data_IF_800019514368
#
_entry.id   IF_800019514368
#
_cell.length_a   1.000
_cell.length_b   1.000
_cell.length_c   1.000
_cell.angle_alpha   90.00
_cell.angle_beta   90.00
_cell.angle_gamma   90.00
#
_symmetry.space_group_name_H-M   'P 1'
#
loop_
_entity.id
_entity.type
_entity.pdbx_description
1 polymer ?
#
# COMPACT_ATOMS: atom_id res chain seq x y z
N UNK A 1 -15.94 -13.31 1.68
CA UNK A 1 -15.33 -12.55 1.36
C UNK A 1 -14.29 -12.72 2.05
N UNK A 2 -13.03 -12.93 1.50
CA UNK A 2 -11.72 -12.90 1.35
C UNK A 2 -11.08 -11.79 2.07
N UNK A 3 -10.81 -11.76 3.56
CA UNK A 3 -9.99 -10.67 4.50
C UNK A 3 -8.79 -11.03 4.45
N UNK A 4 -8.48 -12.52 5.20
CA UNK A 4 -7.03 -13.06 5.23
C UNK A 4 -6.63 -13.69 4.50
N UNK A 5 -5.17 -14.09 4.40
CA UNK A 5 -4.92 -15.23 3.58
C UNK A 5 -3.51 -16.00 4.66
N UNK A 6 -3.38 -17.05 4.86
CA UNK A 6 -2.08 -17.60 5.69
C UNK A 6 -1.56 -18.88 4.71
N UNK A 7 -0.05 -18.99 4.33
CA UNK A 7 -0.28 -20.12 3.20
C UNK A 7 1.62 -20.49 3.13
N UNK A 8 1.28 -21.14 2.44
CA UNK A 8 2.76 -21.22 1.59
C UNK A 8 3.00 -20.18 0.22
N UNK A 9 4.31 -19.53 0.34
CA UNK A 9 4.36 -18.19 -0.58
C UNK A 9 5.00 -19.92 -1.81
N UNK A 10 3.96 -19.60 -3.10
CA UNK A 10 4.99 -20.48 -3.84
C UNK A 10 5.43 -19.55 -5.34
N UNK A 11 5.06 -18.11 -5.85
CA UNK A 11 5.32 -17.45 -6.44
C UNK A 11 5.20 -16.34 -5.86
N UNK A 12 6.16 -15.15 -6.53
CA UNK A 12 6.17 -13.71 -6.37
C UNK A 12 7.18 -12.78 -7.16
N UNK A 13 6.27 -11.90 -7.82
CA UNK A 13 7.12 -11.27 -8.59
C UNK A 13 6.60 -9.55 -8.59
N UNK A 14 6.51 -8.23 -8.69
CA UNK A 14 6.49 -7.47 -8.57
C UNK A 14 5.24 -7.40 -8.65
N UNK A 15 3.99 -6.73 -8.28
CA UNK A 15 2.82 -6.97 -8.59
C UNK A 15 2.19 -8.51 -8.11
N UNK A 16 2.30 -9.50 -8.30
CA UNK A 16 1.76 -10.60 -8.05
C UNK A 16 2.20 -11.07 -6.83
N UNK A 17 1.92 -12.25 -6.08
CA UNK A 17 2.29 -13.20 -5.20
C UNK A 17 0.84 -14.52 -5.79
N UNK A 18 1.25 -15.82 -5.19
CA UNK A 18 0.47 -16.63 -5.13
C UNK A 18 0.87 -17.34 -3.72
N UNK A 19 -0.36 -17.55 -3.08
CA UNK A 19 -0.22 -18.71 -1.79
C UNK A 19 -1.20 -19.19 -1.92
N UNK A 20 -0.39 -20.36 -1.90
CA UNK A 20 -1.23 -21.67 -1.27
C UNK A 20 -1.73 -22.27 -0.24
N UNK A 21 -3.13 -22.32 0.07
CA UNK A 21 -4.12 -22.30 1.24
C UNK A 21 -4.73 -24.01 1.42
N UNK A 22 -4.64 -24.64 1.81
CA UNK A 22 -5.29 -25.69 1.95
C UNK A 22 -5.38 -26.88 0.37
N UNK A 23 -4.24 -26.20 -0.46
CA UNK A 23 -4.11 -26.98 -1.65
C UNK A 23 -4.97 -26.23 -2.74
N UNK A 24 -5.30 -24.80 -2.26
CA UNK A 24 -5.36 -24.31 -3.26
C UNK A 24 -4.54 -22.83 -3.17
N UNK A 25 -4.29 -22.85 -4.39
CA UNK A 25 -3.12 -21.67 -4.90
C UNK A 25 -4.32 -20.18 -5.38
N UNK A 26 -3.99 -18.78 -4.37
CA UNK A 26 -4.92 -17.57 -4.74
C UNK A 26 -3.56 -16.73 -5.03
N UNK A 27 -4.39 -16.07 -6.40
CA UNK A 27 -3.75 -15.37 -7.17
C UNK A 27 -3.81 -13.82 -6.54
N UNK A 28 -2.66 -13.52 -5.97
CA UNK A 28 -3.32 -11.84 -5.29
C UNK A 28 -2.44 -10.55 -6.10
N UNK A 29 -2.63 -9.46 -5.79
CA UNK A 29 -2.10 -8.61 -6.49
C UNK A 29 -1.58 -7.85 -5.22
N UNK A 30 -0.77 -7.47 -5.49
CA UNK A 30 0.56 -7.20 -4.28
C UNK A 30 0.95 -5.46 -4.64
N UNK A 31 1.16 -5.05 -3.59
CA UNK A 31 2.25 -3.40 -4.21
C UNK A 31 3.64 -3.93 -4.09
N UNK A 32 4.70 -3.17 -4.26
CA UNK A 32 6.11 -2.76 -4.60
C UNK A 32 6.26 -3.02 -2.92
N UNK A 33 5.67 -2.55 -1.58
CA UNK A 33 6.43 -2.70 -0.23
C UNK A 33 5.94 -3.84 0.00
N UNK A 34 4.93 -4.62 -0.37
CA UNK A 34 4.10 -5.90 0.03
C UNK A 34 4.90 -6.84 -0.59
N UNK A 35 5.83 -6.78 -2.12
CA UNK A 35 6.54 -8.11 -2.22
C UNK A 35 8.40 -7.98 -1.83
N UNK A 36 8.71 -6.47 -1.87
CA UNK A 36 9.68 -6.13 -0.84
C UNK A 36 10.03 -6.77 0.07
N UNK A 37 9.13 -6.97 1.07
CA UNK A 37 8.87 -7.62 2.72
C UNK A 37 8.89 -8.95 2.30
N UNK A 38 8.01 -8.95 1.87
CA UNK A 38 7.16 -10.77 1.40
C UNK A 38 8.83 -12.34 1.56
N UNK A 39 8.36 -13.14 2.24
CA UNK A 39 9.57 -13.83 2.83
C UNK A 39 10.30 -14.16 1.27
N UNK A 40 10.47 -15.54 1.16
CA UNK A 40 10.90 -16.26 0.33
C UNK A 40 10.11 -17.30 -0.12
N UNK A 41 10.25 -17.73 -1.76
CA UNK A 41 9.44 -18.99 -1.84
C UNK A 41 9.45 -19.44 -1.48
N UNK A 42 8.58 -20.41 -0.81
CA UNK A 42 8.72 -21.75 -0.47
C UNK A 42 8.34 -21.49 1.17
N UNK A 43 8.28 -20.29 2.02
CA UNK A 43 8.10 -19.86 3.15
C UNK A 43 6.57 -19.50 3.87
N UNK A 44 6.11 -19.66 4.54
CA UNK A 44 4.86 -19.17 4.97
C UNK A 44 4.38 -17.76 5.02
N UNK A 45 3.25 -17.72 4.48
CA UNK A 45 3.20 -15.83 4.19
C UNK A 45 1.56 -15.50 5.11
N UNK A 46 1.51 -14.29 5.42
CA UNK A 46 0.19 -14.02 5.62
C UNK A 46 -0.41 -12.92 5.42
N UNK A 47 -0.95 -11.99 4.64
CA UNK A 47 -1.43 -11.50 3.84
C UNK A 47 -3.11 -11.03 4.71
N UNK A 48 -3.19 -9.07 4.59
CA UNK A 48 -4.80 -8.72 4.85
C UNK A 48 -4.55 -8.73 3.06
N UNK A 49 -6.09 -8.89 3.30
CA UNK A 49 -6.71 -9.32 1.69
C UNK A 49 -7.88 -8.33 1.60
N UNK A 50 -7.79 -7.74 0.98
CA UNK A 50 -9.02 -6.81 0.20
C UNK A 50 -9.65 -7.79 -1.25
N UNK A 51 -10.86 -8.26 -0.92
CA UNK A 51 -11.77 -8.64 -1.96
C UNK A 51 -12.35 -8.27 -2.62
N UNK A 52 -12.22 -7.84 -3.88
CA UNK A 52 -12.86 -6.40 -5.19
C UNK A 52 -13.35 -7.74 -6.37
N UNK A 53 -15.05 -7.39 -6.20
CA UNK A 53 -15.88 -8.33 -6.93
C UNK A 53 -16.55 -7.69 -7.86
N UNK A 54 -16.19 -7.61 -9.43
CA UNK A 54 -16.94 -7.37 -10.35
C UNK A 54 -17.84 -7.87 -10.97
N UNK A 55 -18.49 -7.62 -12.21
CA UNK A 55 -19.52 -8.43 -13.05
C UNK A 55 -18.86 -9.70 -13.57
N UNK A 56 -17.59 -9.32 -14.03
CA UNK A 56 -17.25 -10.39 -14.46
C UNK A 56 -15.91 -11.36 -13.85
N UNK A 57 -15.54 -10.91 -12.70
CA UNK A 57 -14.34 -11.56 -11.90
C UNK A 57 -14.30 -10.68 -10.91
N UNK A 58 -13.75 -11.79 -10.04
CA UNK A 58 -13.33 -11.98 -8.31
C UNK A 58 -11.84 -11.70 -8.31
N UNK A 59 -11.25 -10.44 -7.55
CA UNK A 59 -9.68 -9.80 -7.77
C UNK A 59 -9.65 -10.47 -6.28
N UNK A 60 -8.17 -10.55 -5.63
CA UNK A 60 -7.51 -10.21 -4.34
C UNK A 60 -6.52 -9.66 -4.35
N UNK A 61 -6.57 -8.61 -3.68
CA UNK A 61 -5.67 -7.83 -3.32
C UNK A 61 -4.95 -7.75 -1.77
N UNK A 62 -3.54 -8.16 -1.57
CA UNK A 62 -3.14 -8.40 -0.58
C UNK A 62 -1.95 -7.64 0.11
N UNK A 63 -1.77 -7.55 1.38
CA UNK A 63 -0.80 -6.77 1.93
C UNK A 63 0.09 -7.24 3.33
N UNK A 64 1.04 -6.88 3.79
CA UNK A 64 1.08 -7.43 4.88
C UNK A 64 1.14 -6.24 5.80
N UNK A 65 1.34 -5.40 5.69
CA UNK A 65 1.11 -3.73 6.35
C UNK A 65 -0.93 -3.87 6.49
N UNK A 66 -1.43 -3.67 7.58
CA UNK A 66 -2.59 -3.43 7.86
C UNK A 66 -3.07 -1.91 7.46
N UNK A 67 -2.15 -0.87 8.03
CA UNK A 67 -2.28 0.31 7.61
C UNK A 67 -2.53 0.47 6.21
N UNK A 68 -1.47 -0.16 5.01
CA UNK A 68 -0.92 0.04 4.37
C UNK A 68 -2.63 -0.54 3.03
N UNK A 69 -3.57 -1.85 3.85
CA UNK A 69 -4.73 -2.38 3.17
C UNK A 69 -5.52 -1.10 3.79
N UNK A 70 -5.82 -0.39 4.61
CA UNK A 70 -6.44 0.74 5.27
C UNK A 70 -6.55 1.81 4.08
N UNK A 71 -5.39 2.13 3.92
CA UNK A 71 -4.83 3.53 3.17
C UNK A 71 -5.60 2.51 1.24
N UNK A 72 -5.31 1.87 1.22
CA UNK A 72 -6.24 0.97 -0.33
C UNK A 72 -7.89 0.92 0.05
N UNK A 73 -8.08 1.18 0.59
CA UNK A 73 -9.59 0.78 0.96
C UNK A 73 -10.35 2.15 0.81
N UNK A 74 -9.27 3.11 1.06
CA UNK A 74 -9.75 4.25 1.53
C UNK A 74 -9.86 5.31 -0.47
N UNK A 75 -8.05 5.12 -0.54
CA UNK A 75 -8.05 5.06 -2.21
C UNK A 75 -8.88 4.95 -2.90
N UNK A 76 -9.69 3.52 -3.17
CA UNK A 76 -10.60 3.00 -4.01
C UNK A 76 -11.88 3.74 -3.76
N UNK A 77 -12.21 4.28 -2.38
CA UNK A 77 -13.50 5.28 -2.51
C UNK A 77 -13.43 6.49 -3.30
N UNK A 78 -12.58 7.28 -3.96
CA UNK A 78 -12.38 8.06 -4.31
C UNK A 78 -12.78 8.20 -6.12
N UNK A 79 -13.61 8.45 -6.52
CA UNK A 79 -14.28 8.71 -7.79
C UNK A 79 -13.54 8.93 -8.73
N UNK A 80 -12.76 7.71 -9.76
CA UNK A 80 -11.32 7.84 -10.89
C UNK A 80 -10.00 7.07 -9.90
N UNK A 81 -10.33 6.33 -9.21
CA UNK A 81 -9.22 5.89 -8.16
C UNK A 81 -9.70 4.68 -8.38
N UNK A 82 -9.47 3.35 -9.16
CA UNK A 82 -9.75 2.26 -9.18
C UNK A 82 -8.62 0.92 -8.44
N UNK A 83 -8.82 -0.11 -8.27
CA UNK A 83 -8.13 -0.80 -7.57
C UNK A 83 -6.48 -0.74 -8.04
N UNK A 84 -6.19 -0.81 -9.45
CA UNK A 84 -4.96 -0.85 -10.02
C UNK A 84 -4.30 0.84 -9.73
N UNK A 85 -5.09 1.69 -9.81
CA UNK A 85 -4.70 2.89 -9.87
C UNK A 85 -3.36 3.03 -7.76
N UNK A 86 -4.78 2.63 -6.82
CA UNK A 86 -4.63 2.32 -5.84
C UNK A 86 -2.92 1.50 -5.56
N UNK A 87 -3.27 0.57 -6.19
CA UNK A 87 -1.61 -0.12 -6.11
C UNK A 87 -0.91 0.50 -6.63
N UNK A 88 -0.89 0.99 -7.59
CA UNK A 88 0.38 2.00 -7.89
C UNK A 88 1.22 3.16 -7.16
N UNK A 89 -0.16 4.44 -6.79
CA UNK A 89 0.22 4.84 -5.92
C UNK A 89 0.52 4.74 -4.41
N UNK A 90 0.24 3.11 -3.77
CA UNK A 90 1.02 2.56 -2.68
C UNK A 90 2.59 2.25 -2.86
N UNK A 91 2.69 1.85 -4.61
CA UNK A 91 4.12 1.59 -4.56
C UNK A 91 5.07 2.57 -5.22
N UNK A 92 4.28 3.82 -5.35
CA UNK A 92 5.07 4.92 -5.48
C UNK A 92 5.64 5.84 -4.33
N UNK A 93 4.88 5.49 -3.66
CA UNK A 93 4.52 6.63 -2.08
C UNK A 93 4.40 5.41 -1.15
N UNK A 94 5.19 5.76 0.19
CA UNK A 94 4.75 4.85 1.30
C UNK A 94 3.28 5.78 1.85
N UNK A 95 2.86 4.42 2.43
CA UNK A 95 1.62 5.09 3.14
C UNK A 95 1.94 6.12 4.05
N UNK A 96 2.81 6.61 4.71
CA UNK A 96 3.02 7.86 5.89
C UNK A 96 2.89 8.89 4.70
N UNK A 97 3.95 9.04 3.44
CA UNK A 97 4.17 9.67 2.31
C UNK A 97 2.75 9.69 1.90
N UNK A 98 2.16 9.02 1.28
CA UNK A 98 0.73 9.11 0.85
C UNK A 98 -0.35 9.87 1.85
N UNK A 99 -0.24 9.59 2.96
CA UNK A 99 -1.25 10.53 3.49
C UNK A 99 -1.20 11.52 4.10
N UNK A 100 0.79 11.88 4.58
CA UNK A 100 0.76 13.21 4.30
C UNK A 100 0.62 14.42 3.56
N UNK A 101 0.96 13.80 2.20
CA UNK A 101 0.57 14.70 1.09
C UNK A 101 -0.61 14.50 1.08
N UNK A 102 -2.09 13.87 1.22
CA UNK A 102 -3.25 14.13 0.76
C UNK A 102 -3.51 15.25 1.93
N UNK A 103 -2.79 14.91 3.18
CA UNK A 103 -3.64 15.84 4.66
C UNK A 103 -2.97 17.17 4.46
N UNK A 104 -1.53 17.14 3.81
CA UNK A 104 -0.66 18.67 3.59
C UNK A 104 -1.01 19.23 2.24
N UNK A 105 -2.54 18.59 1.49
CA UNK A 105 -2.72 19.29 0.43
C UNK A 105 -1.40 19.55 -0.76
N UNK A 106 -0.79 18.19 -0.57
CA UNK A 106 0.77 18.77 -1.60
C UNK A 106 0.59 18.12 -2.95
N UNK A 107 -0.40 18.88 -3.53
CA UNK A 107 -0.93 18.14 -5.09
C UNK A 107 0.47 18.09 -6.21
N UNK A 108 1.23 18.67 -6.21
CA UNK A 108 2.49 18.11 -6.60
C UNK A 108 3.24 16.91 -6.36
N UNK A 109 3.53 16.30 -5.26
CA UNK A 109 3.77 15.22 -4.94
C UNK A 109 2.90 13.96 -5.15
N UNK A 110 1.64 14.08 -5.19
CA UNK A 110 0.33 13.19 -5.67
C UNK A 110 0.51 13.50 -7.56
N UNK A 111 0.83 13.78 -7.90
CA UNK A 111 1.34 14.47 -9.39
C UNK A 111 1.77 13.79 -10.00
N UNK A 112 2.99 13.43 -9.57
CA UNK A 112 4.23 12.38 -9.79
C UNK A 112 3.69 11.26 -10.14
N UNK A 113 3.04 10.62 -9.04
CA UNK A 113 2.46 9.35 -9.29
C UNK A 113 1.83 8.84 -10.67
N UNK A 114 2.66 8.06 -11.64
CA UNK A 114 1.94 7.89 -13.06
C UNK A 114 0.55 7.43 -13.14
N UNK A 115 -0.15 7.81 -13.96
CA UNK A 115 -2.02 7.64 -13.66
C UNK A 115 -2.76 9.25 -12.76
N UNK A 116 -2.13 9.99 -11.94
CA UNK A 116 -2.71 10.43 -11.25
C UNK A 116 -2.68 12.22 -11.57
N UNK A 117 -2.91 12.51 -12.55
CA UNK A 117 -2.83 14.07 -13.06
C UNK A 117 -4.00 14.83 -12.04
N UNK A 118 -3.59 16.83 -12.49
CA UNK A 118 -4.12 17.34 -11.49
C UNK A 118 -5.26 17.82 -11.06
N UNK A 119 -6.28 16.95 -11.57
CA UNK A 119 -7.43 16.92 -10.91
C UNK A 119 -8.03 15.86 -9.77
N UNK A 120 -7.20 15.09 -10.46
CA UNK A 120 -7.46 13.70 -9.69
C UNK A 120 -6.44 13.95 -8.14
N UNK A 121 -5.25 14.51 -8.32
CA UNK A 121 -4.59 15.11 -6.95
C UNK A 121 -5.59 15.78 -6.07
N UNK A 122 -6.29 16.74 -6.70
CA UNK A 122 -7.40 17.78 -6.24
C UNK A 122 -8.28 16.85 -5.58
N UNK A 123 -8.94 16.20 -6.42
CA UNK A 123 -9.71 15.39 -5.35
C UNK A 123 -9.66 14.58 -4.56
N UNK A 124 -8.86 13.71 -4.35
CA UNK A 124 -7.82 12.86 -3.97
C UNK A 124 -7.70 13.45 -2.36
N UNK A 125 -7.48 14.95 -2.35
CA UNK A 125 -7.30 16.21 -1.25
C UNK A 125 -8.33 16.05 -0.86
N UNK A 126 -9.57 16.71 -1.79
CA UNK A 126 -11.06 17.23 -1.14
C UNK A 126 -11.53 16.05 -0.55
N UNK A 127 -11.99 15.04 -1.14
CA UNK A 127 -12.29 14.06 -0.74
C UNK A 127 -11.40 12.77 0.75
N UNK A 128 -10.39 12.78 0.84
CA UNK A 128 -9.43 12.00 2.17
C UNK A 128 -9.05 13.29 3.22
N UNK A 129 -8.82 14.49 2.44
CA UNK A 129 -8.02 15.21 3.93
C UNK A 129 -8.71 14.88 5.19
N UNK A 130 -9.84 15.32 5.70
CA UNK A 130 -10.41 14.77 6.88
C UNK A 130 -10.31 13.24 7.17
N UNK A 131 -10.53 12.67 6.23
CA UNK A 131 -11.19 11.24 6.17
C UNK A 131 -9.82 10.20 6.49
N UNK A 132 -8.27 10.96 7.15
CA UNK A 132 -7.57 9.93 7.21
C UNK A 132 -6.85 10.31 8.76
N UNK A 133 -7.87 10.89 9.91
CA UNK A 133 -7.10 11.07 10.64
C UNK A 133 -6.66 10.04 12.02
N UNK A 134 -7.33 9.14 11.39
CA UNK A 134 -6.78 7.63 12.53
C UNK A 134 -5.98 7.19 11.82
N UNK A 135 -4.92 7.75 10.72
CA UNK A 135 -3.44 6.94 10.83
C UNK A 135 -2.58 7.59 11.48
N UNK A 136 -2.10 7.30 12.14
CA UNK A 136 -0.52 7.75 12.67
C UNK A 136 0.21 8.15 11.49
N UNK A 137 0.54 9.67 11.73
CA UNK A 137 1.31 10.28 11.02
C UNK A 137 2.82 11.13 11.71
N UNK A 138 3.33 10.40 11.60
CA UNK A 138 4.88 11.11 12.16
C UNK A 138 5.06 12.76 12.27
N UNK A 139 4.81 13.55 12.60
CA UNK A 139 4.88 14.60 12.37
C UNK A 139 6.12 14.72 11.01
N UNK A 140 5.37 15.74 9.99
CA UNK A 140 6.31 15.97 8.77
C UNK A 140 7.88 16.74 9.27
N UNK A 141 8.77 16.10 9.73
CA UNK A 141 10.30 16.64 9.62
C UNK A 141 10.51 17.45 8.41
N UNK A 142 9.96 18.64 8.94
CA UNK A 142 10.69 19.39 7.18
C UNK A 142 11.67 19.59 7.21
N UNK A 143 12.95 18.86 6.11
CA UNK A 143 13.89 19.18 5.46
C UNK A 143 15.11 18.23 6.09
N UNK A 144 14.66 17.09 6.58
CA UNK A 144 15.90 16.05 6.28
C UNK A 144 15.93 15.04 5.43
N UNK A 145 16.10 15.17 4.05
CA UNK A 145 16.35 14.27 3.40
C UNK A 145 18.37 13.67 3.55
N UNK A 146 18.56 12.81 4.59
CA UNK A 146 19.95 12.44 4.00
C UNK A 146 20.20 11.31 5.07
N UNK A 147 21.44 11.99 6.20
CA UNK A 147 22.20 11.70 7.16
C UNK A 147 21.02 11.04 8.68
N UNK A 148 19.88 11.64 8.66
CA UNK A 148 19.40 10.95 9.93
C UNK A 148 18.68 9.65 9.51
N UNK A 149 18.17 9.32 8.15
CA UNK A 149 17.36 8.01 7.90
C UNK A 149 18.73 6.95 7.82
N UNK A 150 19.77 7.24 7.75
CA UNK A 150 21.42 6.34 8.13
C UNK A 150 21.39 6.34 9.88
N UNK A 151 21.07 7.15 10.10
CA UNK A 151 21.20 7.40 12.23
C UNK A 151 20.06 6.87 12.80
N UNK A 152 19.08 6.90 12.54
CA UNK A 152 17.72 6.06 12.66
C UNK A 152 18.20 4.23 12.47
N UNK A 153 18.47 3.86 11.40
CA UNK A 153 18.91 2.85 11.41
C UNK A 153 19.94 2.13 11.85
N UNK A 154 21.14 2.91 12.18
CA UNK A 154 21.98 2.90 12.93
C UNK A 154 21.83 2.51 14.36
N UNK A 155 21.04 3.21 14.70
CA UNK A 155 20.60 3.46 15.73
C UNK A 155 19.29 2.02 16.56
N UNK A 156 18.51 1.27 15.59
CA UNK A 156 17.45 0.52 15.62
C UNK A 156 19.01 -0.85 15.26
N UNK A 157 19.92 -1.59 14.57
CA UNK A 157 20.79 -2.03 14.76
C UNK A 157 21.55 -2.19 15.73
N UNK A 158 22.29 -1.12 16.89
CA UNK A 158 22.87 -1.02 17.91
C UNK A 158 21.32 -1.66 19.06
N UNK A 159 20.49 -1.17 19.00
CA UNK A 159 19.50 -1.75 19.73
C UNK A 159 18.67 -3.16 19.59
N UNK A 160 19.32 -4.11 18.55
CA UNK A 160 19.06 -5.26 18.53
C UNK A 160 20.81 -6.46 18.62
#
# INVERSE_FOLDING_TARGET
>A
MIAHLRGKLIYKHPGQAIVEAAGVGYDVTISVPTFTALPSVGAEAALHIHTQVSQDQIALFGFLDREEKRLFERLITVSGVGPKLAIKMLSGLSTERTVQAIRGQDHAQLVRIPGVGKKLAERLVVELKDKLDDFAVAPARAGVEGPIAEDVLSALVNLG
#
